data_IF_101593145030
#
_entry.id   IF_101593145030
#
_cell.length_a   1.000
_cell.length_b   1.000
_cell.length_c   1.000
_cell.angle_alpha   90.00
_cell.angle_beta   90.00
_cell.angle_gamma   90.00
#
_symmetry.space_group_name_H-M   'P 1'
#
loop_
_entity.id
_entity.type
_entity.pdbx_description
1 polymer ?
#
# COMPACT_ATOMS: atom_id res chain seq x y z
N UNK A 1 24.89 -14.72 -26.97
CA UNK A 1 24.23 -15.91 -26.16
C UNK A 1 22.51 -15.91 -27.33
N UNK A 2 22.29 -16.89 -27.48
CA UNK A 2 20.96 -17.44 -27.51
C UNK A 2 19.64 -17.25 -26.33
N UNK A 3 18.56 -17.08 -26.21
CA UNK A 3 17.27 -17.27 -25.85
C UNK A 3 17.53 -18.40 -25.52
N UNK A 4 17.45 -19.36 -26.10
CA UNK A 4 17.35 -20.73 -25.86
C UNK A 4 18.61 -21.47 -24.83
N UNK A 5 19.87 -20.78 -25.02
CA UNK A 5 20.82 -20.92 -23.94
C UNK A 5 20.63 -20.20 -22.18
N UNK A 6 19.92 -18.92 -22.28
CA UNK A 6 19.15 -18.52 -21.01
C UNK A 6 18.50 -19.12 -20.76
N UNK A 7 17.04 -19.57 -21.39
CA UNK A 7 16.19 -20.44 -21.04
C UNK A 7 16.73 -22.02 -20.43
N UNK A 8 17.76 -22.47 -21.01
CA UNK A 8 18.45 -23.88 -20.65
C UNK A 8 18.96 -23.32 -19.31
N UNK A 9 19.97 -22.48 -19.46
CA UNK A 9 20.98 -22.37 -18.00
C UNK A 9 19.61 -21.78 -16.60
N UNK A 10 18.16 -20.79 -17.26
CA UNK A 10 17.27 -20.59 -15.88
C UNK A 10 16.86 -21.97 -15.61
N UNK A 11 16.31 -22.90 -16.72
CA UNK A 11 16.01 -24.68 -15.68
C UNK A 11 17.22 -25.71 -15.28
N UNK A 12 18.25 -24.92 -15.54
CA UNK A 12 18.70 -26.13 -14.88
C UNK A 12 19.16 -25.67 -13.34
N UNK A 13 18.30 -24.12 -12.73
CA UNK A 13 18.89 -23.61 -11.56
C UNK A 13 17.44 -23.78 -10.93
N UNK A 14 16.62 -23.64 -11.69
CA UNK A 14 14.77 -23.49 -10.98
C UNK A 14 13.66 -24.65 -11.53
N UNK A 15 14.43 -25.19 -12.35
CA UNK A 15 13.47 -26.42 -13.00
C UNK A 15 12.95 -26.37 -14.09
N UNK A 16 12.63 -26.72 -15.00
CA UNK A 16 11.88 -26.52 -16.41
C UNK A 16 10.41 -26.14 -16.12
N UNK A 17 9.75 -26.56 -15.73
CA UNK A 17 8.38 -26.37 -15.22
C UNK A 17 7.88 -24.47 -14.31
N UNK A 18 9.30 -23.92 -14.13
CA UNK A 18 9.30 -22.70 -13.33
C UNK A 18 10.07 -21.89 -14.18
N UNK A 19 10.15 -22.31 -15.67
CA UNK A 19 10.42 -20.97 -16.84
C UNK A 19 9.61 -20.83 -17.45
N UNK A 20 8.94 -19.70 -17.54
CA UNK A 20 7.55 -19.47 -18.32
C UNK A 20 7.87 -18.99 -19.56
N UNK A 21 7.46 -19.34 -20.87
CA UNK A 21 8.18 -18.02 -21.80
C UNK A 21 6.46 -17.74 -22.58
N UNK A 22 6.54 -17.04 -23.59
CA UNK A 22 6.07 -16.68 -24.68
C UNK A 22 4.24 -16.46 -23.71
N UNK A 23 3.23 -17.13 -24.35
CA UNK A 23 2.30 -16.66 -23.28
C UNK A 23 2.10 -17.62 -21.81
N UNK A 24 2.85 -18.46 -21.62
CA UNK A 24 2.56 -18.88 -20.65
C UNK A 24 2.95 -17.46 -19.67
N UNK A 25 4.26 -16.71 -19.77
CA UNK A 25 4.78 -15.90 -19.11
C UNK A 25 3.50 -14.45 -19.26
N UNK A 26 2.91 -14.51 -20.21
CA UNK A 26 2.21 -13.19 -20.67
C UNK A 26 1.05 -12.41 -19.14
N UNK A 27 0.78 -13.87 -18.40
CA UNK A 27 0.24 -12.88 -17.28
C UNK A 27 1.41 -12.27 -15.78
N UNK A 28 2.03 -12.61 -16.85
CA UNK A 28 3.44 -11.68 -15.28
C UNK A 28 3.95 -10.59 -16.10
N UNK A 29 3.33 -10.03 -17.41
CA UNK A 29 4.23 -9.05 -18.56
C UNK A 29 3.15 -7.77 -18.25
N UNK A 30 1.88 -8.19 -17.41
CA UNK A 30 0.95 -7.11 -17.20
C UNK A 30 0.75 -6.70 -16.00
N UNK A 31 0.02 -5.56 -15.44
CA UNK A 31 -0.50 -5.34 -14.37
C UNK A 31 -2.18 -5.71 -14.32
N UNK A 32 -2.76 -6.25 -13.00
CA UNK A 32 -4.14 -6.25 -12.96
C UNK A 32 -5.25 -5.45 -13.84
N UNK A 33 -4.63 -3.90 -13.73
CA UNK A 33 -4.98 -3.73 -14.10
C UNK A 33 -5.46 -2.92 -15.67
N UNK A 34 -4.67 -3.70 -16.66
CA UNK A 34 -4.52 -3.41 -17.67
C UNK A 34 -3.58 -1.99 -17.79
N UNK A 35 -3.58 -1.17 -17.51
CA UNK A 35 -2.52 0.13 -17.50
C UNK A 35 -1.25 0.05 -18.02
N UNK A 36 -0.65 -1.11 -17.55
CA UNK A 36 0.92 -1.25 -17.95
C UNK A 36 1.05 -2.81 -18.50
N UNK A 37 1.60 -2.50 -19.46
CA UNK A 37 2.02 -3.92 -20.06
C UNK A 37 3.68 -3.99 -20.58
N UNK A 38 4.35 -4.99 -20.64
CA UNK A 38 5.38 -5.00 -21.30
C UNK A 38 5.78 -6.27 -21.50
N UNK A 39 7.40 -6.86 -21.82
CA UNK A 39 7.45 -7.47 -22.23
C UNK A 39 8.42 -8.59 -21.24
N UNK A 40 8.75 -9.79 -21.41
CA UNK A 40 10.01 -10.27 -20.99
C UNK A 40 10.52 -11.85 -21.69
N UNK A 41 11.94 -11.83 -21.24
CA UNK A 41 12.54 -13.19 -22.19
C UNK A 41 12.14 -14.45 -21.26
N UNK A 42 11.56 -14.18 -20.41
CA UNK A 42 11.14 -15.17 -19.57
C UNK A 42 9.80 -14.77 -18.12
N UNK A 43 9.18 -15.83 -17.37
CA UNK A 43 8.91 -15.60 -16.15
C UNK A 43 9.59 -16.68 -15.49
N UNK A 44 10.30 -16.70 -14.39
CA UNK A 44 11.35 -17.49 -13.67
C UNK A 44 10.55 -17.59 -11.96
N UNK A 45 9.83 -18.54 -11.73
CA UNK A 45 9.37 -18.90 -10.36
C UNK A 45 10.24 -19.77 -9.58
N UNK A 46 11.23 -19.43 -8.66
CA UNK A 46 11.68 -20.00 -7.79
C UNK A 46 11.90 -20.42 -6.60
N UNK A 47 12.09 -21.46 -6.01
CA UNK A 47 11.30 -22.17 -4.57
C UNK A 47 11.95 -22.10 -3.38
N UNK A 48 13.12 -21.31 -3.56
CA UNK A 48 13.85 -20.93 -2.57
C UNK A 48 15.00 -19.34 -2.44
N UNK A 49 15.32 -19.08 -1.72
CA UNK A 49 16.57 -18.37 -2.04
C UNK A 49 17.88 -18.18 -2.49
N UNK A 50 17.97 -19.48 -2.35
CA UNK A 50 19.28 -20.22 -3.64
C UNK A 50 18.89 -20.21 -4.68
N UNK A 51 18.35 -20.51 -5.46
CA UNK A 51 17.44 -20.32 -6.68
C UNK A 51 17.30 -19.19 -7.43
N UNK A 52 16.58 -18.13 -6.23
CA UNK A 52 16.83 -16.58 -6.43
C UNK A 52 18.35 -16.26 -6.45
N UNK A 53 19.55 -16.39 -5.41
CA UNK A 53 20.48 -16.00 -5.87
C UNK A 53 21.21 -17.04 -7.40
N UNK A 54 20.90 -17.91 -7.55
CA UNK A 54 21.45 -18.52 -8.95
C UNK A 54 21.03 -17.73 -9.89
N UNK A 55 19.38 -17.22 -9.85
CA UNK A 55 18.89 -16.94 -10.81
C UNK A 55 19.59 -14.87 -11.16
N UNK A 56 20.23 -14.46 -10.32
CA UNK A 56 20.52 -13.09 -10.16
C UNK A 56 21.57 -13.08 -10.40
N UNK A 57 22.58 -14.15 -10.09
CA UNK A 57 23.97 -14.44 -10.49
C UNK A 57 24.34 -14.52 -12.17
N UNK A 58 23.42 -15.53 -12.30
CA UNK A 58 23.38 -15.83 -13.88
C UNK A 58 22.88 -14.64 -14.64
N UNK A 59 22.13 -14.00 -14.18
CA UNK A 59 21.44 -12.28 -14.87
C UNK A 59 22.69 -10.92 -15.01
N UNK A 60 23.13 -11.34 -13.51
CA UNK A 60 24.40 -9.82 -13.49
C UNK A 60 25.41 -10.82 -14.83
N UNK A 61 26.03 -11.73 -14.66
CA UNK A 61 26.92 -12.23 -15.09
C UNK A 61 26.70 -12.02 -16.79
N UNK A 62 25.24 -11.72 -17.03
CA UNK A 62 24.76 -11.71 -18.54
C UNK A 62 24.39 -10.32 -18.87
N UNK A 63 24.52 -9.49 -17.87
CA UNK A 63 23.84 -8.19 -18.08
C UNK A 63 22.39 -8.67 -18.67
N UNK A 64 21.53 -9.29 -17.79
CA UNK A 64 19.76 -9.46 -18.09
C UNK A 64 19.70 -8.50 -17.10
N UNK A 65 18.52 -7.37 -17.22
CA UNK A 65 17.83 -7.08 -16.19
C UNK A 65 16.66 -7.90 -15.85
N UNK A 66 16.57 -7.66 -13.74
CA UNK A 66 15.25 -8.04 -13.09
C UNK A 66 14.41 -7.53 -12.67
N UNK A 67 12.91 -8.20 -12.74
CA UNK A 67 11.57 -7.33 -12.74
C UNK A 67 11.12 -8.00 -11.27
N UNK A 68 11.42 -7.70 -10.00
CA UNK A 68 11.04 -8.59 -9.16
C UNK A 68 9.71 -8.67 -8.78
N UNK A 69 9.09 -9.55 -8.45
CA UNK A 69 7.06 -9.43 -8.59
C UNK A 69 7.00 -10.58 -7.52
N UNK A 70 5.55 -9.96 -6.81
CA UNK A 70 4.77 -10.94 -5.61
C UNK A 70 3.64 -10.85 -6.56
N UNK A 71 2.62 -10.68 -5.41
CA UNK A 71 1.06 -10.94 -5.75
C UNK A 71 0.77 -9.67 -6.95
N UNK A 72 1.52 -8.79 -7.74
CA UNK A 72 1.27 -7.97 -9.08
C UNK A 72 -0.16 -7.27 -8.65
N UNK A 73 -0.38 -6.53 -7.41
CA UNK A 73 -1.36 -5.72 -6.83
C UNK A 73 -1.04 -4.05 -7.03
N UNK A 74 0.35 -3.92 -7.59
CA UNK A 74 0.46 -2.57 -7.35
C UNK A 74 0.14 -1.72 -8.14
N UNK A 75 -0.25 -0.14 -8.07
CA UNK A 75 -1.18 0.53 -8.67
C UNK A 75 0.01 1.54 -9.95
N UNK A 76 1.53 1.54 -9.90
CA UNK A 76 2.36 2.26 -10.15
C UNK A 76 3.22 1.68 -11.05
N UNK A 77 3.18 0.04 -12.00
CA UNK A 77 3.84 -0.65 -12.84
C UNK A 77 5.12 -0.85 -12.03
N UNK A 78 5.06 -1.21 -10.79
CA UNK A 78 6.74 -1.41 -10.01
C UNK A 78 7.04 -2.35 -10.26
N UNK A 79 6.01 -3.75 -10.75
CA UNK A 79 6.32 -5.24 -11.18
C UNK A 79 6.01 -5.69 -12.32
N UNK A 80 5.98 -4.38 -13.08
CA UNK A 80 5.67 -4.62 -14.78
C UNK A 80 6.95 -4.62 -15.83
N UNK A 81 7.37 -5.55 -16.52
CA UNK A 81 8.52 -5.45 -17.22
C UNK A 81 8.38 -3.69 -18.02
N UNK A 82 9.46 -3.25 -18.68
CA UNK A 82 9.50 -2.22 -19.47
C UNK A 82 9.04 -3.26 -21.48
N UNK A 83 8.59 -2.57 -22.00
CA UNK A 83 8.10 -3.15 -23.19
C UNK A 83 9.60 -3.29 -23.97
N UNK A 84 10.69 -3.24 -23.89
CA UNK A 84 11.67 -3.10 -24.47
C UNK A 84 12.43 -4.64 -24.59
N UNK A 85 11.92 -5.74 -23.55
CA UNK A 85 11.52 -7.16 -23.67
C UNK A 85 13.27 -7.83 -23.39
N UNK A 86 14.07 -7.11 -22.90
CA UNK A 86 15.48 -7.18 -22.54
C UNK A 86 15.78 -7.70 -20.99
N UNK A 87 14.59 -8.32 -20.65
CA UNK A 87 14.94 -8.42 -18.64
C UNK A 87 13.53 -9.78 -18.45
N UNK A 88 14.04 -10.10 -17.22
CA UNK A 88 13.47 -11.40 -17.04
C UNK A 88 11.93 -11.25 -16.01
N UNK A 89 10.82 -11.48 -15.35
CA UNK A 89 10.23 -11.79 -14.34
C UNK A 89 10.34 -12.48 -13.39
N UNK A 90 11.05 -12.10 -12.04
CA UNK A 90 11.16 -13.02 -11.42
C UNK A 90 9.89 -13.03 -10.10
N UNK A 91 9.32 -14.05 -10.33
CA UNK A 91 8.01 -14.01 -9.70
C UNK A 91 7.76 -15.27 -8.07
N UNK A 92 7.96 -14.70 -7.09
CA UNK A 92 7.93 -15.07 -5.91
C UNK A 92 7.00 -16.06 -5.34
N UNK A 93 5.76 -16.14 -5.62
CA UNK A 93 4.53 -16.86 -5.39
C UNK A 93 5.03 -18.22 -5.49
N UNK A 94 5.75 -19.23 -5.06
CA UNK A 94 6.40 -20.52 -4.82
C UNK A 94 7.34 -20.45 -3.51
N UNK A 95 7.54 -19.26 -3.25
CA UNK A 95 8.11 -18.99 -1.99
C UNK A 95 7.28 -18.72 -0.90
N UNK A 96 6.72 -19.40 -0.25
CA UNK A 96 5.09 -19.42 0.17
C UNK A 96 5.24 -19.80 1.54
N UNK A 97 6.40 -20.34 2.22
CA UNK A 97 6.27 -20.85 3.44
C UNK A 97 6.31 -20.51 4.93
N UNK A 98 5.29 -20.38 5.91
CA UNK A 98 5.79 -19.89 6.81
C UNK A 98 6.75 -20.54 7.87
N UNK A 99 8.00 -20.15 7.88
CA UNK A 99 8.87 -21.10 8.12
C UNK A 99 9.16 -21.63 9.30
N UNK A 100 9.07 -20.31 10.80
CA UNK A 100 8.50 -20.14 12.01
C UNK A 100 7.64 -19.65 12.89
N UNK A 101 7.28 -20.09 13.55
CA UNK A 101 6.35 -18.96 14.26
C UNK A 101 6.93 -19.53 16.03
N UNK A 102 7.15 -18.31 16.65
CA UNK A 102 7.85 -17.65 17.48
C UNK A 102 6.73 -16.71 18.85
N UNK A 103 5.83 -17.67 19.34
CA UNK A 103 5.09 -17.24 20.28
C UNK A 103 5.12 -16.41 21.27
N UNK A 104 6.19 -16.79 22.00
CA UNK A 104 7.04 -15.84 23.18
C UNK A 104 7.50 -14.59 22.72
N UNK A 105 8.18 -14.82 21.80
CA UNK A 105 8.73 -13.48 21.03
C UNK A 105 8.15 -12.91 20.26
N UNK A 106 6.61 -12.59 19.86
CA UNK A 106 5.43 -12.54 19.15
C UNK A 106 6.07 -12.07 18.23
N UNK A 107 6.53 -13.12 17.08
CA UNK A 107 7.36 -13.45 15.44
C UNK A 107 6.65 -14.20 15.19
N UNK A 108 6.73 -14.21 13.21
CA UNK A 108 7.01 -15.31 12.67
C UNK A 108 7.79 -15.09 11.81
N UNK A 109 8.37 -16.15 10.80
CA UNK A 109 9.77 -15.91 9.81
C UNK A 109 8.50 -16.54 8.47
N UNK A 110 8.28 -15.83 7.56
CA UNK A 110 7.74 -16.26 6.59
C UNK A 110 8.71 -15.62 5.12
N UNK A 111 8.05 -16.36 4.33
CA UNK A 111 9.01 -16.41 3.13
C UNK A 111 7.99 -15.53 2.33
N UNK A 112 8.78 -14.67 1.40
CA UNK A 112 8.55 -13.31 0.33
C UNK A 112 7.15 -13.46 -0.23
N UNK A 113 6.56 -14.91 -0.71
CA UNK A 113 5.68 -15.13 -1.75
C UNK A 113 4.09 -15.71 -0.85
N UNK A 114 4.24 -15.13 0.49
CA UNK A 114 3.19 -15.83 1.33
C UNK A 114 2.23 -14.67 1.03
N UNK A 115 1.06 -14.81 0.80
CA UNK A 115 -0.35 -14.00 1.07
C UNK A 115 0.14 -13.22 2.18
N UNK A 116 -1.00 -11.98 2.35
CA UNK A 116 -1.11 -11.51 3.22
C UNK A 116 -2.25 -12.03 3.94
N UNK A 117 -3.42 -12.52 3.38
CA UNK A 117 -4.35 -13.20 4.11
C UNK A 117 -3.72 -14.44 4.86
N UNK A 118 -3.05 -14.82 4.51
CA UNK A 118 -2.62 -16.71 4.76
C UNK A 118 -1.74 -16.36 6.23
N UNK A 119 -0.61 -14.78 5.63
CA UNK A 119 0.01 -14.73 7.26
C UNK A 119 -1.25 -14.27 8.26
N UNK A 120 -2.20 -13.65 8.33
CA UNK A 120 -2.97 -12.95 9.05
C UNK A 120 -3.63 -13.99 9.62
N UNK A 121 -4.54 -15.15 9.25
CA UNK A 121 -4.68 -16.38 9.58
C UNK A 121 -4.30 -17.40 10.76
N UNK A 122 -2.26 -17.15 9.99
CA UNK A 122 -1.95 -18.23 11.04
C UNK A 122 -1.49 -17.49 12.20
N UNK A 123 -1.61 -16.13 12.18
CA UNK A 123 -1.47 -14.99 13.64
C UNK A 123 -2.54 -15.61 14.14
N UNK A 124 -3.98 -15.30 13.91
CA UNK A 124 -5.21 -15.71 14.23
C UNK A 124 -5.03 -17.22 15.03
N UNK A 125 -4.66 -18.42 14.15
CA UNK A 125 -4.87 -19.45 14.78
C UNK A 125 -4.11 -19.70 16.36
N UNK A 126 -3.12 -18.45 16.15
CA UNK A 126 -2.05 -18.99 17.26
C UNK A 126 -2.67 -17.50 17.94
N UNK A 127 -3.78 -17.35 18.27
CA UNK A 127 -4.40 -16.02 19.09
C UNK A 127 -3.29 -15.03 18.98
N UNK A 128 -2.87 -14.42 17.80
CA UNK A 128 -1.93 -13.43 17.82
C UNK A 128 -2.59 -12.17 16.74
N UNK A 129 -1.84 -11.12 16.32
CA UNK A 129 -2.53 -10.17 15.37
C UNK A 129 -1.67 -9.87 14.25
N UNK A 130 -1.20 -10.60 13.09
CA UNK A 130 -0.79 -9.54 12.17
C UNK A 130 -1.09 -7.97 11.81
N UNK A 131 -1.10 -6.90 11.95
CA UNK A 131 -2.29 -5.88 11.99
C UNK A 131 -2.14 -5.17 10.52
N UNK A 132 -0.97 -5.30 9.55
CA UNK A 132 -1.29 -5.05 8.11
C UNK A 132 -2.52 -5.05 7.51
N UNK A 133 -3.02 -3.78 7.49
CA UNK A 133 -5.10 -4.27 6.81
C UNK A 133 -4.47 -3.47 5.60
N UNK A 134 -4.42 -4.40 4.55
CA UNK A 134 -5.06 -4.33 3.39
C UNK A 134 -6.44 -4.72 2.83
N UNK A 135 -7.11 -4.13 3.29
CA UNK A 135 -8.31 -4.76 3.00
C UNK A 135 -8.67 -5.39 1.52
N UNK A 136 -8.84 -4.46 0.38
CA UNK A 136 -9.34 -4.52 -1.16
C UNK A 136 -8.19 -5.48 -1.87
N UNK A 137 -6.90 -6.01 -1.17
CA UNK A 137 -5.66 -6.43 -2.03
C UNK A 137 -5.36 -7.51 -0.86
N UNK A 138 -5.60 -8.06 0.17
CA UNK A 138 -5.20 -8.84 1.13
C UNK A 138 -4.74 -10.49 0.57
N UNK A 139 -5.97 -11.10 0.08
CA UNK A 139 -6.05 -11.88 -0.53
C UNK A 139 -5.03 -12.72 -1.94
N UNK A 140 -4.03 -11.46 -2.55
CA UNK A 140 -3.57 -11.49 -3.64
C UNK A 140 -2.09 -10.96 -3.40
N UNK A 141 -2.57 -10.11 -2.51
CA UNK A 141 -0.68 -9.23 -2.18
C UNK A 141 0.39 -10.21 -1.75
N UNK A 142 1.30 -10.64 -1.63
CA UNK A 142 2.21 -11.08 -0.85
C UNK A 142 3.28 -10.07 -0.02
N UNK A 143 4.07 -10.86 0.74
CA UNK A 143 4.94 -10.17 1.72
C UNK A 143 5.65 -9.48 1.45
N UNK A 144 6.28 -10.20 0.17
CA UNK A 144 7.73 -9.39 -0.36
C UNK A 144 7.41 -7.93 -0.93
N UNK A 145 6.01 -8.30 -1.56
CA UNK A 145 5.56 -7.13 -2.46
C UNK A 145 5.38 -5.87 -1.57
N UNK A 146 4.43 -6.17 -0.32
CA UNK A 146 4.10 -5.24 0.71
C UNK A 146 5.21 -4.47 1.12
N UNK A 147 6.57 -5.39 1.91
CA UNK A 147 7.32 -4.95 2.56
C UNK A 147 8.54 -3.70 0.92
N UNK A 148 8.37 -4.06 -0.38
CA UNK A 148 9.11 -3.59 -1.03
C UNK A 148 8.37 -2.00 -1.52
N UNK A 149 6.83 -1.85 -1.00
CA UNK A 149 6.45 -0.88 -1.10
C UNK A 149 6.58 0.02 0.42
N UNK A 150 6.74 -0.94 0.69
CA UNK A 150 6.25 0.21 2.48
C UNK A 150 4.68 0.00 2.56
N UNK A 151 3.79 -0.84 2.46
CA UNK A 151 2.34 -0.88 2.57
C UNK A 151 2.12 -0.54 3.82
N UNK A 152 1.48 0.59 3.98
CA UNK A 152 0.61 0.89 4.72
C UNK A 152 -1.26 0.09 4.95
N UNK A 153 -2.32 1.00 5.42
CA UNK A 153 -3.53 0.49 5.37
C UNK A 153 -4.56 0.92 6.71
N UNK A 154 -5.47 0.63 7.07
CA UNK A 154 -6.55 1.26 7.72
C UNK A 154 -5.84 1.00 9.56
N UNK A 155 -4.91 0.46 9.75
CA UNK A 155 -3.97 0.08 11.25
C UNK A 155 -2.74 0.65 10.80
N UNK A 156 -2.51 1.54 10.38
CA UNK A 156 -1.52 2.50 10.25
C UNK A 156 -1.23 3.36 11.82
N UNK A 157 -2.52 3.91 11.63
CA UNK A 157 -2.25 4.71 13.23
C UNK A 157 -2.05 4.26 14.38
N UNK A 158 -2.37 2.97 14.34
CA UNK A 158 -1.94 2.38 15.97
C UNK A 158 0.00 1.17 15.81
N UNK A 159 -0.06 0.74 14.80
CA UNK A 159 1.05 -0.14 14.68
C UNK A 159 1.84 0.20 13.51
N UNK A 160 1.89 1.38 13.31
CA UNK A 160 2.68 1.65 11.62
C UNK A 160 2.59 1.03 10.62
N UNK A 161 3.18 1.41 9.65
CA UNK A 161 3.28 1.04 8.49
C UNK A 161 3.85 -0.39 8.55
N UNK A 162 4.49 -0.91 6.87
CA UNK A 162 4.94 -2.50 6.98
C UNK A 162 6.62 -2.36 7.46
N UNK A 163 7.03 -1.43 7.30
CA UNK A 163 8.63 -0.37 7.53
C UNK A 163 7.94 -1.08 9.27
N UNK A 164 7.46 -0.54 9.87
CA UNK A 164 7.65 -0.58 11.73
C UNK A 164 6.81 -1.86 11.76
N UNK A 165 6.39 -2.94 10.89
CA UNK A 165 6.06 -4.35 11.03
C UNK A 165 6.94 -5.02 11.01
N UNK A 166 8.41 -5.43 10.66
CA UNK A 166 9.64 -6.44 10.28
C UNK A 166 10.46 -6.24 11.37
N UNK A 167 11.43 -7.03 11.70
CA UNK A 167 12.61 -7.05 12.37
C UNK A 167 13.38 -7.50 11.81
N UNK A 168 13.64 -7.97 10.80
CA UNK A 168 14.33 -9.09 9.84
C UNK A 168 14.07 -9.13 8.46
N UNK A 169 15.20 -9.20 7.38
CA UNK A 169 15.31 -9.48 6.25
C UNK A 169 16.10 -10.48 5.73
N UNK A 170 15.27 -11.02 4.80
CA UNK A 170 16.57 -12.16 3.99
C UNK A 170 16.46 -11.21 2.79
N UNK A 171 17.46 -11.29 2.50
CA UNK A 171 17.59 -10.39 0.57
C UNK A 171 18.89 -10.43 -0.13
N UNK A 172 18.69 -11.42 -1.63
CA UNK A 172 19.49 -11.42 -2.56
C UNK A 172 19.68 -10.51 -3.03
N UNK A 173 21.07 -10.14 -3.14
CA UNK A 173 21.50 -8.90 -3.41
C UNK A 173 21.91 -8.64 -4.99
N UNK A 174 22.08 -7.94 -5.89
CA UNK A 174 22.30 -7.73 -7.50
C UNK A 174 23.37 -8.45 -7.98
N UNK A 175 24.73 -8.73 -6.80
CA UNK A 175 25.38 -9.67 -7.48
C UNK A 175 25.05 -11.01 -7.00
N UNK A 176 24.19 -11.77 -6.26
CA UNK A 176 23.48 -12.78 -6.39
C UNK A 176 23.78 -13.30 -4.97
N UNK A 177 24.67 -12.47 -3.61
CA UNK A 177 24.89 -13.07 -2.49
C UNK A 177 23.47 -12.82 -1.54
N UNK A 178 23.62 -13.86 -0.85
CA UNK A 178 22.36 -13.90 -0.04
C UNK A 178 22.60 -13.25 1.39
N UNK A 179 22.19 -11.82 1.83
CA UNK A 179 21.91 -11.22 3.24
C UNK A 179 20.77 -11.71 4.01
N UNK A 180 21.27 -12.81 5.11
CA UNK A 180 20.39 -13.09 5.31
C UNK A 180 20.69 -12.61 7.15
N UNK A 181 19.40 -11.16 7.06
CA UNK A 181 19.49 -10.81 8.47
C UNK A 181 18.15 -11.15 9.06
N UNK A 182 17.74 -12.10 9.13
CA UNK A 182 16.15 -12.72 9.66
C UNK A 182 16.53 -12.80 11.52
N UNK A 183 16.85 -11.88 11.77
CA UNK A 183 17.16 -11.41 13.31
C UNK A 183 15.53 -11.10 13.89
N UNK A 184 15.15 -11.75 14.97
CA UNK A 184 13.92 -11.53 15.62
C UNK A 184 14.28 -10.51 17.01
N UNK A 185 15.19 -9.77 16.91
CA UNK A 185 15.41 -8.64 18.03
C UNK A 185 15.10 -7.79 17.65
N UNK A 186 14.15 -6.64 18.93
CA UNK A 186 14.02 -5.17 18.86
C UNK A 186 14.84 -4.86 19.43
N UNK A 187 15.78 -5.17 19.99
CA UNK A 187 17.27 -3.77 19.82
C UNK A 187 18.27 -4.43 19.20
N UNK A 188 18.53 -3.85 18.41
CA UNK A 188 20.32 -4.17 17.78
C UNK A 188 20.64 -2.94 17.02
N UNK A 189 21.47 -2.82 17.97
CA UNK A 189 22.48 -1.67 17.91
C UNK A 189 23.76 -1.78 17.28
N UNK A 190 24.19 -2.83 16.67
CA UNK A 190 25.32 -3.27 16.33
C UNK A 190 25.83 -2.60 14.56
N UNK A 191 25.31 -1.35 14.35
CA UNK A 191 25.47 -1.31 13.00
C UNK A 191 24.28 -0.51 12.49
N UNK A 192 24.71 -0.08 10.75
CA UNK A 192 23.48 0.59 10.43
C UNK A 192 22.40 -0.21 10.60
N UNK A 193 21.18 0.15 10.25
CA UNK A 193 19.54 -1.06 9.89
C UNK A 193 19.12 -0.92 8.72
N UNK A 194 20.35 -2.44 8.27
CA UNK A 194 20.24 -2.34 6.59
C UNK A 194 18.45 -2.49 6.26
N UNK A 195 17.82 -3.21 7.04
CA UNK A 195 16.53 -3.93 6.27
C UNK A 195 15.72 -2.46 5.46
N UNK A 196 16.34 -1.61 5.97
CA UNK A 196 15.58 -0.27 5.97
C UNK A 196 16.14 0.66 4.42
N UNK A 197 17.23 -0.02 3.96
CA UNK A 197 17.47 -0.10 2.61
C UNK A 197 16.49 -0.38 1.91
N UNK A 198 15.96 -1.88 1.89
CA UNK A 198 14.86 -2.83 1.52
C UNK A 198 13.62 -2.48 1.03
N UNK A 199 13.32 -1.97 2.64
CA UNK A 199 11.95 -1.74 2.57
C UNK A 199 11.44 -0.28 1.93
N UNK A 200 10.55 -0.47 1.03
CA UNK A 200 9.82 0.61 0.12
C UNK A 200 10.99 1.08 -1.01
N UNK A 201 12.03 0.27 -1.14
CA UNK A 201 12.77 -0.36 -2.53
C UNK A 201 12.23 -0.63 -3.74
N UNK A 202 10.85 -1.01 -3.90
CA UNK A 202 10.40 -1.46 -5.17
C UNK A 202 11.39 -2.50 -5.52
N UNK A 203 12.05 -3.05 -4.94
CA UNK A 203 13.15 -4.04 -5.69
C UNK A 203 14.18 -3.64 -6.45
N UNK A 204 14.14 -2.49 -6.08
CA UNK A 204 15.75 -2.10 -7.22
C UNK A 204 16.79 -1.89 -6.49
N UNK A 205 16.93 -2.02 -5.31
CA UNK A 205 18.61 -2.54 -4.12
C UNK A 205 18.82 -3.78 -3.98
N UNK A 206 17.71 -5.03 -4.02
CA UNK A 206 17.78 -6.49 -4.22
C UNK A 206 16.56 -7.05 -3.92
N UNK A 207 16.42 -7.93 -3.56
CA UNK A 207 15.25 -8.79 -4.06
C UNK A 207 14.93 -9.40 -2.32
N UNK A 208 13.69 -9.47 -1.51
CA UNK A 208 13.46 -9.85 -0.39
C UNK A 208 12.75 -10.98 -0.41
N UNK A 209 13.44 -12.33 0.22
CA UNK A 209 12.89 -13.54 0.17
C UNK A 209 12.22 -14.17 1.05
N UNK A 210 12.65 -13.56 2.53
CA UNK A 210 11.98 -13.81 3.57
C UNK A 210 11.73 -12.51 4.55
N UNK A 211 11.20 -12.38 5.23
CA UNK A 211 10.91 -11.61 6.55
C UNK A 211 10.20 -12.49 7.64
N UNK A 212 10.87 -11.60 9.06
CA UNK A 212 10.45 -11.73 10.20
C UNK A 212 9.62 -10.57 10.22
N UNK A 213 8.19 -10.81 10.27
CA UNK A 213 7.39 -9.81 10.86
C UNK A 213 6.95 -9.86 12.32
N UNK A 214 6.58 -8.65 13.13
CA UNK A 214 6.06 -8.48 14.21
C UNK A 214 4.57 -8.67 14.50
N UNK A 215 4.42 -9.47 15.42
CA UNK A 215 2.91 -10.20 16.14
C UNK A 215 2.65 -9.02 17.08
N UNK A 216 1.22 -8.80 17.27
CA UNK A 216 0.78 -8.41 18.66
C UNK A 216 -0.55 -9.39 19.65
N UNK A 217 -0.95 -8.85 20.91
CA UNK A 217 -1.84 -9.71 21.12
C UNK A 217 -3.03 -9.31 19.96
N UNK A 218 -3.53 -10.60 20.14
CA UNK A 218 -5.58 -10.40 19.30
C UNK A 218 -6.16 -9.87 19.88
N UNK A 219 -6.92 -8.69 19.95
CA UNK A 219 -7.84 -7.95 20.24
C UNK A 219 -8.72 -8.77 20.68
N UNK A 220 -9.35 -8.58 22.08
CA UNK A 220 -10.76 -9.34 22.68
C UNK A 220 -12.05 -8.80 22.80
N UNK A 221 -11.76 -6.80 22.62
CA UNK A 221 -12.74 -6.13 22.17
C UNK A 221 -12.57 -5.12 21.36
N UNK A 222 -13.53 -4.77 20.69
CA UNK A 222 -13.38 -3.77 19.68
C UNK A 222 -14.77 -2.73 19.62
N UNK A 223 -13.90 -1.54 19.68
CA UNK A 223 -15.55 -0.22 19.21
C UNK A 223 -15.48 0.16 18.08
N UNK A 224 -16.44 0.21 17.71
CA UNK A 224 -16.67 0.92 16.17
C UNK A 224 -17.52 2.37 15.91
N UNK A 225 -17.46 3.66 15.61
CA UNK A 225 -18.31 4.61 15.78
C UNK A 225 -18.41 5.09 13.96
N UNK A 226 -19.31 5.57 13.77
CA UNK A 226 -19.70 6.21 12.26
C UNK A 226 -20.36 7.59 12.78
N UNK A 227 -19.44 8.70 12.31
CA UNK A 227 -19.86 9.96 12.68
C UNK A 227 -19.99 10.86 11.74
N UNK A 228 -21.04 11.58 11.87
CA UNK A 228 -20.96 12.65 10.39
C UNK A 228 -20.80 14.27 11.13
N UNK A 229 -19.60 14.87 10.11
CA UNK A 229 -19.17 15.93 10.82
C UNK A 229 -19.98 17.07 9.70
N UNK A 230 -19.66 18.43 9.79
CA UNK A 230 -19.82 19.45 9.01
C UNK A 230 -18.62 19.84 8.25
N UNK A 231 -17.42 19.58 8.64
CA UNK A 231 -16.20 19.58 7.54
C UNK A 231 -14.91 19.13 8.28
N UNK A 232 -14.03 19.18 7.35
CA UNK A 232 -12.48 18.51 7.37
C UNK A 232 -11.83 18.84 8.40
N UNK A 233 -11.54 20.13 8.84
CA UNK A 233 -11.48 20.65 10.14
C UNK A 233 -11.99 20.19 12.04
N UNK A 234 -13.14 20.19 11.30
CA UNK A 234 -13.86 19.09 12.33
C UNK A 234 -13.10 17.85 12.50
N UNK A 235 -12.75 17.19 11.35
CA UNK A 235 -11.98 15.82 11.70
C UNK A 235 -10.86 15.91 12.18
N UNK A 236 -9.73 16.69 11.99
CA UNK A 236 -8.56 17.12 12.34
C UNK A 236 -8.38 16.88 14.00
N UNK A 237 -9.37 17.88 14.33
CA UNK A 237 -9.81 18.06 15.62
C UNK A 237 -10.44 16.93 16.62
N UNK A 238 -11.40 16.40 16.02
CA UNK A 238 -11.70 15.15 16.54
C UNK A 238 -10.82 14.27 16.90
N UNK A 239 -10.12 14.20 15.65
CA UNK A 239 -9.10 13.31 15.57
C UNK A 239 -7.97 13.25 17.21
N UNK A 240 -7.65 14.25 17.40
CA UNK A 240 -7.01 15.05 17.99
C UNK A 240 -7.20 14.84 19.63
N UNK A 241 -8.94 15.03 19.57
CA UNK A 241 -9.30 14.78 21.03
C UNK A 241 -10.00 13.25 21.10
N UNK A 242 -10.26 12.71 20.21
CA UNK A 242 -10.13 11.02 20.63
C UNK A 242 -9.20 10.56 20.69
N UNK A 243 -7.67 10.95 20.14
CA UNK A 243 -6.50 10.10 20.52
C UNK A 243 -6.20 10.40 22.12
N UNK A 244 -6.55 11.95 22.28
CA UNK A 244 -6.17 12.49 23.77
C UNK A 244 -7.01 11.31 24.85
N UNK A 245 -8.14 10.89 24.65
CA UNK A 245 -9.30 9.91 25.14
C UNK A 245 -9.22 8.68 25.36
N UNK A 246 -8.80 8.01 23.88
CA UNK A 246 -8.57 7.29 24.08
C UNK A 246 -7.12 6.17 24.01
N UNK A 247 -6.07 7.25 23.65
CA UNK A 247 -4.72 7.03 23.38
C UNK A 247 -4.66 5.28 22.67
N UNK A 248 -3.94 4.50 22.75
CA UNK A 248 -2.79 3.64 22.00
C UNK A 248 -4.42 2.69 22.10
N UNK A 249 -5.14 2.89 22.27
CA UNK A 249 -7.09 2.13 21.55
C UNK A 249 -6.93 2.24 20.67
N UNK A 250 -6.48 3.35 19.81
CA UNK A 250 -7.25 4.00 18.64
C UNK A 250 -6.87 3.50 17.54
N UNK A 251 -7.52 2.27 17.11
CA UNK A 251 -6.69 1.78 15.99
C UNK A 251 -6.91 2.57 14.20
N UNK A 252 -7.54 2.66 14.22
CA UNK A 252 -8.34 3.82 12.64
C UNK A 252 -9.13 4.46 13.20
N UNK A 253 -8.78 5.25 12.27
CA UNK A 253 -9.46 6.90 11.68
C UNK A 253 -9.84 7.08 9.97
N UNK A 254 -10.77 6.98 9.88
CA UNK A 254 -10.76 6.95 8.44
C UNK A 254 -12.28 8.23 8.25
N UNK A 255 -11.83 9.17 6.76
CA UNK A 255 -12.53 10.14 6.22
C UNK A 255 -13.32 9.68 4.99
N UNK A 256 -14.15 9.86 4.78
CA UNK A 256 -14.96 9.57 3.92
C UNK A 256 -16.06 10.64 3.14
N UNK A 257 -15.97 11.16 2.13
CA UNK A 257 -16.74 12.28 1.37
C UNK A 257 -18.30 11.97 1.06
N UNK A 258 -18.84 12.61 0.81
CA UNK A 258 -20.16 12.12 0.44
C UNK A 258 -20.22 11.89 -0.88
N UNK A 259 -19.68 11.87 -1.85
CA UNK A 259 -19.43 11.63 -3.51
C UNK A 259 -18.89 10.17 -3.09
N UNK A 260 -18.28 10.01 -2.40
CA UNK A 260 -18.02 8.22 -2.09
C UNK A 260 -19.11 7.51 -1.93
N UNK A 261 -19.68 7.92 -0.71
CA UNK A 261 -21.18 7.33 -0.55
C UNK A 261 -22.06 7.46 -1.65
N UNK A 262 -22.58 8.02 -2.49
CA UNK A 262 -23.53 8.54 -3.72
C UNK A 262 -23.35 7.04 -4.81
N UNK A 263 -21.55 7.08 -4.60
CA UNK A 263 -21.07 6.15 -5.87
C UNK A 263 -21.41 4.71 -5.34
N UNK A 264 -20.75 4.56 -3.91
CA UNK A 264 -21.27 3.29 -3.19
C UNK A 264 -22.97 2.71 -3.35
N UNK A 265 -23.52 3.77 -3.01
CA UNK A 265 -24.79 3.33 -2.70
C UNK A 265 -25.54 3.13 -4.48
N UNK A 266 -24.96 4.07 -5.47
CA UNK A 266 -25.13 3.39 -6.53
C UNK A 266 -24.84 2.26 -7.22
N UNK A 267 -23.86 1.77 -6.73
CA UNK A 267 -22.84 0.53 -7.40
C UNK A 267 -23.20 -0.22 -6.64
N UNK A 268 -22.83 -0.47 -5.34
CA UNK A 268 -23.08 -2.02 -4.64
C UNK A 268 -24.55 -2.15 -3.56
N UNK A 269 -24.90 -3.31 -4.34
CA UNK A 269 -26.41 -3.53 -3.45
C UNK A 269 -26.03 -4.02 -2.04
N UNK A 270 -27.15 -3.83 -1.46
CA UNK A 270 -27.47 -4.24 0.00
C UNK A 270 -26.11 -2.99 0.81
N UNK A 271 -25.96 -1.94 0.37
CA UNK A 271 -25.74 -0.59 1.06
C UNK A 271 -26.81 0.14 1.19
N UNK A 272 -26.88 1.00 2.15
CA UNK A 272 -27.54 1.92 2.76
C UNK A 272 -26.87 3.56 3.81
N UNK A 273 -27.65 4.17 3.89
CA UNK A 273 -27.27 5.51 4.26
C UNK A 273 -26.99 5.14 6.17
N UNK A 274 -26.02 5.29 6.82
CA UNK A 274 -25.80 5.32 8.24
C UNK A 274 -26.49 6.47 9.21
N UNK A 275 -27.19 7.31 8.73
CA UNK A 275 -27.79 7.81 9.56
C UNK A 275 -29.44 8.33 8.62
N UNK A 276 -30.10 8.99 9.05
CA UNK A 276 -31.53 9.26 8.57
C UNK A 276 -30.75 10.80 7.87
N UNK A 277 -30.00 11.47 8.26
CA UNK A 277 -29.24 12.55 7.17
C UNK A 277 -28.79 12.18 6.17
N UNK A 278 -28.52 13.40 5.09
CA UNK A 278 -27.37 13.41 4.40
C UNK A 278 -26.27 14.65 4.88
N UNK A 279 -24.80 14.07 4.93
CA UNK A 279 -23.72 14.97 4.80
C UNK A 279 -22.37 14.95 4.36
N UNK A 280 -22.03 15.97 4.28
CA UNK A 280 -20.65 16.28 3.44
C UNK A 280 -19.81 14.99 3.98
N UNK A 281 -19.54 15.14 4.89
CA UNK A 281 -18.66 13.91 5.63
C UNK A 281 -18.48 13.26 7.22
N UNK A 282 -18.10 11.82 6.40
CA UNK A 282 -18.69 10.80 7.53
C UNK A 282 -17.17 10.47 7.74
N UNK A 283 -17.09 9.98 9.20
CA UNK A 283 -15.74 9.05 9.95
C UNK A 283 -16.15 7.97 10.57
N UNK A 284 -15.54 6.91 9.97
CA UNK A 284 -15.23 6.11 10.91
C UNK A 284 -14.09 5.65 11.80
N UNK A 285 -14.21 5.49 12.92
CA UNK A 285 -12.92 5.19 13.77
C UNK A 285 -13.50 4.09 14.56
N UNK A 286 -12.45 3.38 14.97
CA UNK A 286 -12.08 2.02 15.32
C UNK A 286 -11.10 2.23 16.54
N UNK A 287 -11.66 1.55 18.20
CA UNK A 287 -10.60 1.09 18.96
C UNK A 287 -10.84 -0.04 19.24
N UNK A 288 -9.80 -0.70 19.70
CA UNK A 288 -9.34 -2.28 19.98
C UNK A 288 -8.58 -2.21 21.17
N UNK A 289 -8.61 -3.14 21.99
CA UNK A 289 -7.92 -3.62 22.84
C UNK A 289 -8.03 -5.00 23.59
N UNK A 290 -6.96 -5.56 24.37
CA UNK A 290 -6.72 -6.82 24.96
C UNK A 290 -7.60 -7.39 25.80
N UNK A 291 -7.93 -5.89 26.75
CA UNK A 291 -9.18 -6.02 27.77
C UNK A 291 -10.17 -6.06 27.38
N UNK A 292 -11.67 -6.64 27.84
CA UNK A 292 -12.78 -6.54 27.27
C UNK A 292 -13.54 -5.77 27.75
N UNK A 293 -14.64 -4.81 27.76
CA UNK A 293 -14.78 -3.83 28.37
C UNK A 293 -14.54 -2.44 27.76
N UNK A 294 -15.15 -1.15 28.46
CA UNK A 294 -14.86 0.12 28.85
C UNK A 294 -14.55 0.89 27.12
N UNK A 295 -14.08 0.11 25.78
CA UNK A 295 -13.61 0.91 24.47
C UNK A 295 -15.36 1.38 24.12
N UNK A 296 -16.12 1.11 24.48
CA UNK A 296 -17.54 1.68 23.93
C UNK A 296 -17.94 2.89 24.72
N UNK A 297 -17.44 2.76 26.04
CA UNK A 297 -18.14 3.95 27.08
C UNK A 297 -16.62 5.03 27.14
N UNK A 298 -15.40 4.76 26.78
CA UNK A 298 -14.61 5.62 26.24
C UNK A 298 -14.33 6.91 25.06
N UNK A 299 -14.93 5.66 24.08
CA UNK A 299 -15.21 6.46 22.53
C UNK A 299 -16.32 7.34 22.68
N UNK A 300 -17.57 6.56 23.13
CA UNK A 300 -19.07 7.46 23.87
C UNK A 300 -18.82 8.93 23.94
N UNK A 301 -17.70 8.43 25.52
CA UNK A 301 -17.35 9.65 26.34
C UNK A 301 -16.75 10.59 25.49
N UNK A 302 -15.23 10.57 25.03
CA UNK A 302 -14.55 10.86 23.63
C UNK A 302 -15.31 11.85 22.86
N UNK A 303 -16.53 11.00 22.05
CA UNK A 303 -17.11 11.64 21.04
C UNK A 303 -18.47 12.84 21.83
N UNK A 304 -19.33 12.01 23.09
CA UNK A 304 -19.67 13.38 23.74
C UNK A 304 -19.29 14.85 24.33
N UNK A 305 -18.05 14.48 25.09
CA UNK A 305 -17.39 15.80 25.04
C UNK A 305 -16.82 16.43 24.45
N UNK A 306 -16.74 16.16 22.88
CA UNK A 306 -16.19 16.75 21.67
C UNK A 306 -17.50 17.88 21.75
N UNK A 307 -16.34 19.53 21.20
CA UNK A 307 -17.61 20.67 20.67
C UNK A 307 -17.98 20.13 19.79
N UNK A 308 -18.75 21.27 18.71
CA UNK A 308 -19.40 21.92 17.70
C UNK A 308 -18.93 21.12 16.67
N UNK A 309 -19.51 20.76 15.68
CA UNK A 309 -18.81 20.16 14.35
C UNK A 309 -19.49 18.91 14.14
N UNK A 310 -19.44 17.77 14.94
CA UNK A 310 -20.01 16.35 15.05
C UNK A 310 -21.96 16.62 15.08
N UNK A 311 -22.41 16.59 13.99
CA UNK A 311 -24.08 16.87 13.25
C UNK A 311 -24.48 15.38 14.09
N UNK A 312 -23.95 13.53 14.15
CA UNK A 312 -25.03 12.28 14.12
C UNK A 312 -23.26 11.85 14.38
N UNK A 313 -23.51 10.98 15.35
CA UNK A 313 -22.83 9.96 15.67
C UNK A 313 -23.61 8.41 16.17
N UNK A 314 -23.05 7.45 16.06
CA UNK A 314 -23.18 5.86 16.92
C UNK A 314 -21.93 5.19 16.93
N UNK A 315 -21.93 4.67 18.10
CA UNK A 315 -20.98 4.16 18.43
C UNK A 315 -21.68 1.92 18.77
N UNK A 316 -21.21 1.52 17.87
CA UNK A 316 -21.38 -0.29 18.26
C UNK A 316 -19.80 -0.92 18.72
N UNK A 317 -20.33 -2.30 19.43
CA UNK A 317 -19.43 -3.31 19.69
C UNK A 317 -20.12 -4.62 19.22
N UNK A 318 -21.07 -4.65 18.20
CA UNK A 318 -21.46 -5.54 17.32
C UNK A 318 -21.08 -5.15 16.18
N UNK A 319 -20.16 -6.74 15.82
CA UNK A 319 -19.53 -6.58 14.68
C UNK A 319 -20.26 -6.60 13.21
N UNK A 320 -21.70 -7.24 13.02
CA UNK A 320 -22.31 -7.35 11.74
C UNK A 320 -22.82 -5.77 11.94
N UNK A 321 -23.00 -4.62 12.88
CA UNK A 321 -23.32 -3.54 12.53
C UNK A 321 -21.89 -2.57 12.24
N UNK A 322 -20.62 -2.90 12.76
CA UNK A 322 -19.77 -2.81 12.74
C UNK A 322 -19.72 -2.76 11.09
N UNK A 323 -19.56 -4.01 10.87
CA UNK A 323 -19.21 -4.21 9.28
C UNK A 323 -19.84 -3.52 8.33
N UNK A 324 -20.96 -3.42 8.29
CA UNK A 324 -21.96 -2.56 7.56
C UNK A 324 -21.60 -1.36 7.04
N UNK A 325 -20.66 -0.71 8.41
CA UNK A 325 -19.89 0.95 7.71
C UNK A 325 -18.93 0.37 7.54
N UNK A 326 -18.16 -0.38 7.85
CA UNK A 326 -16.62 -0.59 7.15
C UNK A 326 -17.40 -1.05 5.75
N UNK A 327 -18.59 -2.05 5.02
CA UNK A 327 -18.26 -2.18 4.11
C UNK A 327 -18.56 -1.19 3.16
N UNK A 328 -19.41 0.36 3.57
CA UNK A 328 -19.01 1.27 3.14
C UNK A 328 -17.69 1.80 2.66
N UNK A 329 -16.64 1.75 3.57
CA UNK A 329 -15.77 2.59 3.16
C UNK A 329 -15.01 1.61 2.45
N UNK A 330 -14.83 0.42 2.59
CA UNK A 330 -13.61 -0.97 1.52
C UNK A 330 -14.56 -1.16 0.20
N UNK A 331 -16.18 -0.66 0.13
CA UNK A 331 -16.62 -0.79 -1.37
C UNK A 331 -16.45 0.93 -2.47
N UNK A 332 -15.52 1.91 -1.83
CA UNK A 332 -15.67 2.96 -2.47
C UNK A 332 -14.76 2.08 -3.57
N UNK A 333 -13.28 1.81 -3.46
CA UNK A 333 -12.54 1.48 -4.93
C UNK A 333 -13.27 0.92 -5.62
N UNK A 334 -14.37 -0.11 -5.35
CA UNK A 334 -15.06 -1.17 -6.56
C UNK A 334 -15.81 -0.64 -7.24
N UNK A 335 -17.00 0.96 -6.33
CA UNK A 335 -17.90 1.74 -6.75
C UNK A 335 -17.40 2.60 -8.00
N UNK A 336 -16.05 3.08 -7.75
CA UNK A 336 -15.48 4.06 -8.35
C UNK A 336 -14.71 2.84 -9.69
N UNK A 337 -14.43 1.72 -9.64
CA UNK A 337 -14.63 1.14 -10.63
C UNK A 337 -15.57 0.93 -11.74
N UNK A 338 -16.66 0.50 -11.18
CA UNK A 338 -18.04 0.29 -11.67
C UNK A 338 -18.43 1.62 -12.35
N UNK A 339 -18.35 2.99 -11.72
CA UNK A 339 -18.71 4.45 -12.17
C UNK A 339 -17.76 4.64 -13.35
N UNK A 340 -16.32 4.04 -13.57
CA UNK A 340 -15.75 4.49 -14.65
C UNK A 340 -14.21 5.01 -14.01
N UNK A 341 -13.27 5.38 -15.02
CA UNK A 341 -12.02 5.57 -15.19
C UNK A 341 -11.96 6.71 -14.24
N UNK A 342 -11.07 7.36 -13.32
CA UNK A 342 -10.60 8.54 -12.62
C UNK A 342 -8.89 8.81 -12.74
N UNK A 343 -8.66 9.92 -12.55
CA UNK A 343 -7.08 10.01 -12.28
C UNK A 343 -6.69 10.33 -10.62
N UNK A 344 -6.13 9.02 -10.66
CA UNK A 344 -5.91 8.82 -8.39
C UNK A 344 -4.52 9.28 -7.85
N UNK A 345 -4.71 9.95 -7.24
CA UNK A 345 -3.79 10.30 -6.72
C UNK A 345 -3.83 9.75 -5.11
N UNK A 346 -2.53 9.47 -4.69
CA UNK A 346 -2.63 8.52 -3.18
C UNK A 346 -1.43 9.66 -2.23
N UNK A 347 -1.60 10.45 -2.02
CA UNK A 347 -0.95 11.59 -1.01
C UNK A 347 -0.88 11.79 0.17
N UNK A 348 0.41 11.95 0.71
CA UNK A 348 -0.01 12.53 2.38
C UNK A 348 0.37 13.76 2.81
N UNK A 349 0.37 14.49 3.50
CA UNK A 349 0.26 15.51 4.53
C UNK A 349 0.23 15.29 5.73
N UNK A 350 0.83 16.32 6.64
CA UNK A 350 1.19 16.28 7.99
C UNK A 350 -0.93 16.04 8.33
N UNK A 351 -1.04 15.52 9.27
CA UNK A 351 -2.40 15.38 9.77
C UNK A 351 -3.19 16.07 10.16
N UNK A 352 -2.43 17.34 10.62
CA UNK A 352 -3.14 18.80 10.95
C UNK A 352 -3.44 19.90 9.91
N UNK A 353 -2.67 19.46 8.31
CA UNK A 353 -3.07 20.09 7.39
C UNK A 353 -3.84 19.33 6.26
N UNK A 354 -4.41 18.44 6.76
CA UNK A 354 -5.44 16.95 6.15
C UNK A 354 -6.77 18.64 5.82
N UNK A 355 -7.08 18.84 6.35
CA UNK A 355 -8.35 19.80 6.16
C UNK A 355 -8.18 21.11 4.70
N UNK A 356 -6.90 21.31 4.94
CA UNK A 356 -6.20 22.72 4.49
C UNK A 356 -6.12 21.99 3.22
N UNK A 357 -5.60 20.68 3.09
CA UNK A 357 -5.27 19.91 1.67
C UNK A 357 -6.53 19.81 0.85
N UNK A 358 -7.63 19.40 1.37
CA UNK A 358 -8.89 19.05 0.83
C UNK A 358 -8.94 20.12 -0.04
N UNK A 359 -9.86 21.07 1.22
CA UNK A 359 -10.05 22.61 0.80
C UNK A 359 -9.36 23.20 -0.61
N UNK A 360 -7.67 23.12 -0.97
CA UNK A 360 -6.96 23.99 -1.13
C UNK A 360 -7.41 23.35 -2.77
N UNK A 361 -6.78 22.00 -2.81
CA UNK A 361 -7.19 20.95 -3.91
C UNK A 361 -8.65 21.43 -4.65
N UNK A 362 -9.26 21.15 -3.75
CA UNK A 362 -10.68 21.52 -4.46
C UNK A 362 -11.23 22.54 -4.90
N UNK A 363 -10.44 23.61 -4.41
CA UNK A 363 -11.07 25.28 -4.67
C UNK A 363 -9.88 25.35 -6.07
N UNK A 364 -8.73 24.64 -6.01
CA UNK A 364 -8.04 24.88 -7.63
C UNK A 364 -8.98 24.14 -8.78
N UNK A 365 -8.90 22.80 -8.28
CA UNK A 365 -9.51 21.83 -9.61
C UNK A 365 -10.83 22.34 -9.68
N UNK A 366 -11.75 22.76 -8.90
CA UNK A 366 -13.39 23.16 -9.39
C UNK A 366 -12.89 24.52 -10.45
N UNK A 367 -12.03 25.54 -9.96
CA UNK A 367 -11.69 26.33 -10.85
C UNK A 367 -11.18 26.30 -11.94
N UNK A 368 -10.50 25.48 -12.13
CA UNK A 368 -9.68 25.13 -13.03
C UNK A 368 -10.44 24.21 -14.10
N UNK A 369 -10.92 23.50 -13.59
CA UNK A 369 -11.71 21.97 -14.31
C UNK A 369 -13.61 21.92 -13.78
N UNK A 370 -14.59 23.43 -14.11
CA UNK A 370 -15.91 23.58 -13.74
C UNK A 370 -16.66 22.08 -14.01
N UNK A 371 -17.48 22.23 -12.95
CA UNK A 371 -18.20 20.52 -12.55
C UNK A 371 -17.49 19.24 -12.74
N UNK A 372 -16.22 19.28 -12.51
CA UNK A 372 -15.56 17.91 -12.01
C UNK A 372 -16.04 17.30 -10.76
N UNK A 373 -15.63 15.97 -11.08
CA UNK A 373 -16.10 15.31 -9.74
C UNK A 373 -14.80 15.05 -8.68
N UNK A 374 -14.80 15.04 -7.45
CA UNK A 374 -13.70 14.88 -6.32
C UNK A 374 -14.09 14.27 -5.75
N UNK A 375 -13.55 12.54 -5.68
CA UNK A 375 -14.06 11.47 -4.64
C UNK A 375 -12.81 11.52 -3.88
N UNK A 376 -12.76 12.00 -2.47
CA UNK A 376 -11.84 12.11 -1.49
C UNK A 376 -12.38 11.38 -0.23
N UNK A 377 -11.61 10.19 0.28
CA UNK A 377 -11.57 9.36 1.45
C UNK A 377 -10.00 9.07 1.67
N UNK A 378 -9.87 8.53 2.63
CA UNK A 378 -8.32 8.26 3.07
C UNK A 378 -8.56 7.65 4.46
N UNK A 379 -7.03 7.67 5.14
CA UNK A 379 -7.11 7.20 6.21
C UNK A 379 -6.22 8.60 7.24
N UNK A 380 -7.49 9.36 7.53
CA UNK A 380 -7.15 10.51 8.21
C UNK A 380 -6.60 10.72 9.66
N UNK A 381 -6.25 9.24 10.29
CA UNK A 381 -5.13 9.01 11.55
C UNK A 381 -3.44 8.99 11.08
N UNK A 382 -3.50 9.10 9.80
CA UNK A 382 -1.70 8.76 9.62
C UNK A 382 -1.60 10.13 8.31
N UNK A 383 -2.82 10.63 7.66
CA UNK A 383 -2.85 12.22 6.76
C UNK A 383 -2.22 11.39 5.42
N UNK A 384 -3.23 10.25 4.74
CA UNK A 384 -2.80 10.00 4.08
C UNK A 384 -4.72 10.15 3.23
N UNK A 385 -4.25 10.54 2.34
CA UNK A 385 -6.17 10.85 1.49
C UNK A 385 -5.56 10.41 -0.17
N UNK A 386 -6.74 9.23 -0.36
CA UNK A 386 -7.18 9.03 -1.35
C UNK A 386 -7.64 10.11 -2.37
N UNK A 387 -7.61 10.86 -3.67
CA UNK A 387 -7.87 12.28 -4.13
C UNK A 387 -8.12 11.44 -5.08
N UNK A 388 -9.27 11.30 -5.72
CA UNK A 388 -9.43 10.79 -7.26
C UNK A 388 -10.39 12.05 -8.00
N UNK A 389 -10.45 12.32 -9.20
CA UNK A 389 -10.47 13.04 -10.27
C UNK A 389 -11.39 12.48 -11.23
N UNK A 390 -12.88 13.11 -11.85
CA UNK A 390 -13.13 12.28 -12.20
C UNK A 390 -14.17 13.31 -12.83
N UNK A 391 -15.01 13.36 -14.36
CA UNK A 391 -16.26 13.75 -14.63
C UNK A 391 -17.24 12.71 -14.18
N UNK A 392 -18.37 13.95 -13.59
CA UNK A 392 -19.61 12.88 -13.53
C UNK A 392 -20.40 12.30 -14.76
N UNK A 393 -20.50 12.96 -15.74
CA UNK A 393 -20.15 11.85 -17.06
C UNK A 393 -19.04 10.95 -17.70
N UNK A 394 -19.66 9.66 -16.72
CA UNK A 394 -18.65 8.50 -17.04
C UNK A 394 -18.53 8.19 -18.51
N UNK A 395 -19.06 8.89 -19.74
CA UNK A 395 -18.17 8.85 -21.07
C UNK A 395 -17.52 9.69 -21.51
N UNK A 396 -17.24 10.79 -20.54
CA UNK A 396 -16.46 11.89 -20.87
C UNK A 396 -14.60 11.62 -20.21
N UNK A 397 -14.85 10.65 -19.41
CA UNK A 397 -13.55 10.02 -18.22
C UNK A 397 -12.23 9.89 -19.40
N UNK A 398 -12.49 8.84 -20.44
CA UNK A 398 -11.09 8.36 -20.85
C UNK A 398 -10.47 10.11 -21.79
N UNK A 399 -11.85 10.63 -22.23
CA UNK A 399 -10.79 12.18 -22.54
C UNK A 399 -10.36 12.89 -21.98
N UNK A 400 -11.06 13.11 -20.69
CA UNK A 400 -10.63 13.82 -19.78
C UNK A 400 -9.33 13.49 -18.81
N UNK A 401 -8.82 12.49 -18.99
CA UNK A 401 -7.80 12.06 -18.05
C UNK A 401 -6.78 11.95 -19.25
N UNK A 402 -6.64 11.70 -20.99
CA UNK A 402 -5.62 11.69 -22.14
C UNK A 402 -5.41 13.11 -21.92
N UNK A 403 -6.20 14.31 -21.67
CA UNK A 403 -6.16 15.44 -21.80
C UNK A 403 -5.69 16.23 -20.79
N UNK A 404 -6.28 15.93 -19.45
CA UNK A 404 -6.12 16.71 -18.49
C UNK A 404 -5.21 15.86 -17.25
N UNK A 405 -4.67 15.06 -17.14
CA UNK A 405 -4.32 14.32 -16.44
C UNK A 405 -3.04 14.89 -15.80
N UNK A 406 -2.12 15.42 -16.69
CA UNK A 406 -0.86 16.17 -16.19
C UNK A 406 -1.17 17.66 -15.72
N UNK A 407 -2.49 18.28 -15.84
CA UNK A 407 -2.92 19.53 -15.71
C UNK A 407 -3.63 19.10 -14.15
N UNK A 408 -3.92 18.42 -13.87
CA UNK A 408 -5.16 17.68 -12.95
C UNK A 408 -3.69 17.37 -11.82
N UNK A 409 -3.02 16.66 -12.03
CA UNK A 409 -1.49 16.11 -11.45
C UNK A 409 -1.04 17.20 -10.51
N UNK A 410 -0.79 18.45 -12.08
CA UNK A 410 0.43 19.42 -11.20
C UNK A 410 -0.37 20.48 -10.39
N UNK A 411 -1.51 20.59 -10.58
CA UNK A 411 -2.28 21.25 -9.09
C UNK A 411 -2.34 20.45 -7.82
N UNK A 412 -2.94 19.52 -7.74
CA UNK A 412 -3.16 18.79 -6.80
C UNK A 412 -1.43 18.91 -5.69
N UNK A 413 -0.73 17.66 -6.88
CA UNK A 413 0.96 18.01 -6.45
C UNK A 413 1.52 19.24 -5.95
N UNK A 414 1.13 20.50 -6.79
CA UNK A 414 1.98 21.91 -5.81
C UNK A 414 1.10 21.53 -4.75
N UNK A 415 -0.30 21.53 -4.37
CA UNK A 415 -0.66 21.86 -2.88
C UNK A 415 -0.13 20.85 -1.87
N UNK A 416 0.14 19.83 -2.48
CA UNK A 416 1.03 18.90 -1.39
C UNK A 416 2.33 19.28 -1.10
N UNK A 417 2.95 19.64 -2.29
CA UNK A 417 4.76 20.28 -1.73
C UNK A 417 4.38 21.74 -0.61
N UNK A 418 3.40 22.42 -0.61
CA UNK A 418 3.27 23.37 -0.14
C UNK A 418 3.33 23.07 1.34
N UNK A 419 2.46 22.00 1.46
CA UNK A 419 2.12 21.48 2.82
C UNK A 419 2.94 20.41 3.29
N UNK A 420 4.69 20.53 2.61
CA UNK A 420 5.34 19.73 2.96
C UNK A 420 4.77 18.13 2.77
N UNK A 421 4.19 17.53 1.92
CA UNK A 421 3.49 16.20 2.20
C UNK A 421 4.33 15.46 1.05
N UNK A 422 3.75 14.17 0.65
CA UNK A 422 4.40 13.17 0.17
C UNK A 422 3.01 13.45 -1.33
N UNK A 423 3.55 12.85 -2.41
CA UNK A 423 2.88 12.73 -3.69
C UNK A 423 2.49 10.97 -3.81
N UNK A 424 3.04 10.26 -3.19
CA UNK A 424 2.76 8.76 -3.17
C UNK A 424 2.55 8.44 -1.53
N UNK A 425 1.86 8.22 -1.14
CA UNK A 425 1.30 7.75 0.76
C UNK A 425 1.63 6.54 0.75
N UNK A 426 1.42 5.33 -0.12
CA UNK A 426 1.34 3.79 0.34
C UNK A 426 1.80 3.25 -1.52
N UNK A 427 1.37 4.06 -2.42
CA UNK A 427 1.73 2.91 -3.27
C UNK A 427 3.09 2.91 -4.35
N UNK A 428 3.55 3.44 -3.78
CA UNK A 428 5.52 3.47 -4.21
C UNK A 428 5.12 4.53 -5.37
N UNK A 429 5.99 4.59 -6.29
CA UNK A 429 6.78 5.60 -7.37
C UNK A 429 6.18 4.37 -8.85
N UNK A 430 7.22 3.70 -8.47
CA UNK A 430 7.09 2.08 -9.83
C UNK A 430 7.37 2.96 -11.14
N UNK A 431 6.90 2.56 -12.22
CA UNK A 431 6.99 3.28 -13.34
C UNK A 431 6.14 5.03 -13.48
N UNK A 432 4.77 5.07 -12.86
CA UNK A 432 4.29 5.91 -13.03
C UNK A 432 4.55 7.55 -12.45
N UNK A 433 5.42 7.88 -11.20
CA UNK A 433 5.67 8.43 -10.46
C UNK A 433 7.36 8.80 -10.37
N UNK A 434 8.08 8.09 -11.12
CA UNK A 434 9.29 8.31 -11.66
C UNK A 434 10.31 9.46 -12.06
N UNK A 435 9.73 9.73 -12.95
CA UNK A 435 9.77 11.21 -13.62
C UNK A 435 9.35 12.08 -12.72
N UNK A 436 8.33 12.50 -12.29
CA UNK A 436 7.27 13.28 -11.60
C UNK A 436 8.18 12.97 -10.24
N UNK A 437 8.48 12.83 -9.43
CA UNK A 437 9.27 12.58 -8.24
C UNK A 437 10.24 13.89 -8.10
N UNK A 438 11.22 14.24 -9.30
CA UNK A 438 12.02 15.18 -9.78
C UNK A 438 11.94 16.38 -9.63
N UNK A 439 10.49 16.43 -9.41
CA UNK A 439 9.78 17.91 -9.14
C UNK A 439 9.25 18.40 -7.97
N UNK A 440 9.10 17.27 -7.31
CA UNK A 440 8.67 17.42 -5.95
C UNK A 440 9.66 16.84 -4.68
N UNK A 441 11.03 16.08 -4.93
CA UNK A 441 11.71 15.73 -4.17
C UNK A 441 12.87 16.30 -3.85
N UNK A 442 13.39 16.58 -2.71
CA UNK A 442 14.81 17.30 -2.63
C UNK A 442 15.98 16.88 -3.87
N UNK A 443 16.62 17.77 -4.27
CA UNK A 443 17.53 17.22 -5.07
C UNK A 443 19.28 16.80 -4.41
N UNK A 444 18.89 16.60 -3.22
CA UNK A 444 20.44 16.28 -2.35
C UNK A 444 19.72 14.47 -2.21
N UNK A 445 18.38 14.37 -1.75
CA UNK A 445 17.52 13.27 -1.50
C UNK A 445 17.89 11.82 -2.78
N UNK A 446 17.69 12.86 -4.13
CA UNK A 446 17.42 12.19 -4.96
C UNK A 446 18.77 11.84 -5.55
N UNK A 447 19.94 12.37 -5.12
CA UNK A 447 21.52 12.09 -5.18
C UNK A 447 21.46 11.18 -3.94
N UNK A 448 21.24 11.31 -3.06
CA UNK A 448 21.47 10.09 -1.77
C UNK A 448 20.68 8.52 -2.68
N UNK A 449 19.62 8.78 -3.20
CA UNK A 449 18.85 7.48 -3.47
C UNK A 449 19.83 7.12 -4.55
N UNK A 450 19.81 7.58 -5.88
CA UNK A 450 20.92 7.06 -7.10
C UNK A 450 22.81 6.48 -6.43
N UNK A 451 23.11 7.42 -5.52
CA UNK A 451 24.57 6.86 -5.08
C UNK A 451 24.10 5.51 -4.41
N UNK A 452 23.31 5.25 -3.53
CA UNK A 452 22.77 3.93 -2.72
C UNK A 452 22.49 2.89 -3.74
N UNK A 453 21.96 3.06 -4.90
CA UNK A 453 21.54 2.51 -6.16
C UNK A 453 22.30 2.22 -6.99
N UNK A 454 24.19 2.82 -7.08
CA UNK A 454 24.98 2.71 -8.16
C UNK A 454 25.80 2.09 -7.05
N UNK A 455 25.72 2.48 -5.78
CA UNK A 455 26.48 1.10 -4.80
C UNK A 455 26.46 -0.12 -4.77
N UNK A 456 24.81 -0.31 -4.59
CA UNK A 456 23.91 -1.80 -4.28
C UNK A 456 24.32 -2.61 -6.20
N UNK A 457 23.86 -1.89 -6.68
CA UNK A 457 23.55 -2.15 -8.22
C UNK A 457 24.31 -1.51 -9.27
N UNK A 458 25.55 -1.29 -9.54
CA UNK A 458 26.26 -0.74 -10.31
C UNK A 458 25.97 -0.86 -11.35
N UNK A 459 25.61 -2.20 -11.85
CA UNK A 459 25.20 -2.27 -13.33
C UNK A 459 23.32 -2.01 -14.00
N UNK A 460 22.44 -1.46 -12.58
CA UNK A 460 21.26 -1.36 -12.98
C UNK A 460 20.40 -2.14 -13.27
N UNK A 461 20.88 -3.44 -12.96
CA UNK A 461 20.31 -4.54 -13.45
C UNK A 461 18.95 -4.59 -12.51
N UNK A 462 18.83 -4.38 -11.27
CA UNK A 462 17.35 -4.54 -10.60
C UNK A 462 16.50 -3.61 -10.55
N UNK A 463 15.34 -4.20 -11.32
CA UNK A 463 14.43 -3.39 -11.61
C UNK A 463 14.75 -2.36 -12.24
N UNK A 464 14.95 -2.14 -12.98
CA UNK A 464 14.93 -0.67 -13.61
C UNK A 464 14.08 0.04 -14.48
N UNK A 465 14.10 1.17 -14.46
CA UNK A 465 12.89 2.14 -14.94
C UNK A 465 11.88 2.24 -13.84
N UNK A 466 12.34 1.97 -12.50
CA UNK A 466 11.27 1.94 -11.71
C UNK A 466 12.14 3.17 -10.46
N UNK A 467 11.69 3.68 -9.70
CA UNK A 467 11.77 5.06 -8.10
C UNK A 467 12.99 5.96 -8.92
N UNK A 468 14.08 5.50 -9.17
CA UNK A 468 15.23 6.66 -9.65
C UNK A 468 15.97 6.17 -10.89
#
# INVERSE_FOLDING_TARGET
MSRADLIHSLSAIVGSAAVLTGESAAPYCADWRGRYSGNALAAVLPSDAQQVAGVVKLCADRRIAIVPQGGNTSLCGGSVPLPQGNQIVLNLSHMNRIRAFDATNFTMTVEAGCKLADVREAAEKNNRLFPLGLTATQKYCEIGGNLSTNAGGINVLRYGNTRDLVLGLEVVLPDGRIWNGLRSLRKDNSGYDLKHLFVGAEGTLGIITAAVPKLFPRPQSTATACVAIADADVAVRLLAHVRENCGDTLSSFEIISRSCLDLVFKHIPGTSEPFTGQYEYYLLIESSDVLPGLLDDALRAALQSFGPGVLERSVTTDADAAEKWWMLRKSISEAQKREGVSIKHDISVPVSRVAEFISRADAALCNAFPGVRIVSFGHMGDGNVHYNVSMPDAGQNKTFITQQEAAVNKLVYAVVRELNGSISAEHGLGQLKRDTIRDYKDPLELEMMRNIKQTLDPHGLMNPGKVV
#
